data_IF_815904354896
#
_entry.id   IF_815904354896
#
_cell.length_a   1.000
_cell.length_b   1.000
_cell.length_c   1.000
_cell.angle_alpha   90.00
_cell.angle_beta   90.00
_cell.angle_gamma   90.00
#
_symmetry.space_group_name_H-M   'P 1'
#
loop_
_entity.id
_entity.type
_entity.pdbx_description
1 polymer ?
#
# COMPACT_ATOMS: atom_id res chain seq x y z
N UNK A 1 3.57 -7.37 11.68
CA UNK A 1 2.50 -7.20 9.88
C UNK A 1 4.02 -7.61 9.25
N UNK A 2 5.39 -7.19 9.53
CA UNK A 2 6.41 -6.61 8.70
C UNK A 2 7.20 -8.14 8.91
N UNK A 3 7.24 -8.97 9.92
CA UNK A 3 7.96 -10.16 9.88
C UNK A 3 6.98 -11.30 8.99
N UNK A 4 5.53 -11.04 9.08
CA UNK A 4 5.06 -12.04 8.27
C UNK A 4 4.79 -11.54 7.01
N UNK A 5 4.57 -9.97 6.45
CA UNK A 5 4.47 -9.75 5.51
C UNK A 5 2.76 -10.09 5.19
N UNK A 6 2.25 -9.85 6.22
CA UNK A 6 -0.11 -10.43 5.97
C UNK A 6 -0.15 -8.99 6.29
N UNK A 7 -1.06 -8.30 5.88
CA UNK A 7 -2.30 -7.53 6.28
C UNK A 7 -3.58 -7.92 6.78
N UNK A 8 -3.80 -7.55 7.77
CA UNK A 8 -5.44 -7.64 8.54
C UNK A 8 -6.39 -6.66 7.93
N UNK A 9 -7.83 -7.42 8.05
CA UNK A 9 -8.37 -6.11 7.61
C UNK A 9 -9.01 -6.13 9.23
N UNK A 10 -9.17 -6.37 10.07
CA UNK A 10 -9.34 -5.77 11.37
C UNK A 10 -10.77 -6.16 12.09
N UNK A 11 -11.31 -6.05 12.76
CA UNK A 11 -12.23 -5.89 13.85
C UNK A 11 -13.57 -4.41 13.10
N UNK A 12 -14.95 -4.70 13.73
CA UNK A 12 -15.38 -3.70 13.82
C UNK A 12 -15.38 -3.22 15.29
N UNK A 13 -15.46 -1.58 15.29
CA UNK A 13 -15.13 -1.09 16.27
C UNK A 13 -16.33 -0.02 16.65
N UNK A 14 -17.48 -0.62 16.37
CA UNK A 14 -18.84 0.27 16.34
C UNK A 14 -19.42 -0.61 17.64
N UNK A 15 -20.43 0.21 18.55
CA UNK A 15 -21.11 -0.19 19.47
C UNK A 15 -22.19 -0.90 19.10
N UNK A 16 -22.95 -2.48 19.77
CA UNK A 16 -23.55 -3.09 19.15
C UNK A 16 -22.94 -4.26 18.23
N UNK A 17 -21.51 -3.92 17.52
CA UNK A 17 -21.03 -5.03 16.35
C UNK A 17 -19.52 -5.00 16.63
N UNK A 18 -18.94 -4.47 18.32
CA UNK A 18 -18.11 -5.23 18.81
C UNK A 18 -17.56 -6.34 18.49
N UNK A 19 -16.25 -6.45 18.14
CA UNK A 19 -15.67 -8.18 17.76
C UNK A 19 -16.22 -8.34 16.36
N UNK A 20 -16.67 -8.11 15.83
CA UNK A 20 -17.12 -8.51 14.03
C UNK A 20 -16.23 -8.19 13.59
N UNK A 21 -15.45 -9.63 12.65
CA UNK A 21 -14.27 -9.35 11.80
C UNK A 21 -14.54 -8.96 10.66
N UNK A 22 -13.63 -8.02 10.25
CA UNK A 22 -14.09 -7.10 8.98
C UNK A 22 -13.56 -8.13 7.58
N UNK A 23 -14.36 -7.95 6.55
CA UNK A 23 -14.06 -8.52 5.11
C UNK A 23 -13.51 -8.15 4.61
N UNK A 24 -12.04 -8.50 3.36
CA UNK A 24 -11.66 -7.72 2.40
C UNK A 24 -12.32 -8.49 1.04
N UNK A 25 -13.02 -7.87 0.36
CA UNK A 25 -13.25 -7.96 -0.90
C UNK A 25 -12.87 -7.54 -1.85
N UNK A 26 -13.22 -8.22 -3.14
CA UNK A 26 -12.58 -7.87 -4.73
C UNK A 26 -10.71 -7.53 -4.56
N UNK A 27 -9.85 -8.47 -3.48
CA UNK A 27 -8.72 -8.42 -3.52
C UNK A 27 -8.14 -9.47 -4.51
N UNK A 28 -7.00 -8.99 -5.47
CA UNK A 28 -6.59 -9.52 -6.41
C UNK A 28 -4.92 -9.97 -6.27
N UNK A 29 -4.78 -11.59 -6.54
CA UNK A 29 -3.81 -11.74 -6.07
C UNK A 29 -2.71 -11.19 -7.13
N UNK A 30 -1.46 -11.01 -7.25
CA UNK A 30 -0.87 -10.07 -7.99
C UNK A 30 -0.92 -8.44 -7.65
N UNK A 31 -1.90 -8.05 -7.02
CA UNK A 31 -1.73 -6.71 -6.60
C UNK A 31 -0.72 -6.11 -5.50
N UNK A 32 -0.01 -4.97 -5.43
CA UNK A 32 0.63 -4.56 -4.41
C UNK A 32 -0.24 -3.81 -3.28
N UNK A 33 0.18 -4.47 -2.25
CA UNK A 33 0.03 -4.53 -0.84
C UNK A 33 0.64 -3.28 -0.28
N UNK A 34 0.17 -1.99 0.04
CA UNK A 34 0.64 -0.84 0.55
C UNK A 34 0.74 -0.59 1.65
N UNK A 35 1.62 -0.64 2.97
CA UNK A 35 1.51 -0.64 4.20
C UNK A 35 1.67 1.41 4.78
N UNK A 36 0.51 1.70 5.27
CA UNK A 36 0.74 3.11 5.34
C UNK A 36 0.60 3.56 7.08
N UNK A 37 1.16 4.31 7.30
CA UNK A 37 0.89 4.79 8.91
C UNK A 37 0.90 6.41 9.01
N UNK A 38 0.80 7.08 9.92
CA UNK A 38 1.04 8.24 10.86
C UNK A 38 1.13 8.12 12.14
N UNK A 39 2.13 9.11 12.50
CA UNK A 39 2.53 9.32 13.70
C UNK A 39 1.19 10.15 14.54
N UNK A 40 0.72 10.14 16.13
CA UNK A 40 -0.67 10.65 16.70
C UNK A 40 -0.74 11.94 16.08
N UNK A 41 0.10 12.65 16.41
CA UNK A 41 0.34 14.28 16.07
C UNK A 41 0.27 14.57 14.77
N UNK A 42 0.70 14.14 14.03
CA UNK A 42 0.84 14.23 12.61
C UNK A 42 -0.56 14.52 11.23
N UNK A 43 -0.79 15.35 10.83
CA UNK A 43 -1.65 15.33 10.11
C UNK A 43 -2.20 14.11 8.86
N UNK A 44 -2.87 14.01 8.03
CA UNK A 44 -3.21 13.03 7.17
C UNK A 44 -2.27 13.33 6.24
N UNK A 45 -2.17 14.47 6.03
CA UNK A 45 -1.36 15.02 4.79
C UNK A 45 -0.07 14.10 4.75
N UNK A 46 0.72 13.84 5.43
CA UNK A 46 1.84 13.22 6.75
C UNK A 46 1.72 12.05 6.39
N UNK A 47 0.67 11.20 6.01
CA UNK A 47 0.26 9.58 6.15
C UNK A 47 1.56 9.24 5.12
N UNK A 48 2.38 8.49 5.23
CA UNK A 48 3.43 7.77 4.61
C UNK A 48 3.84 6.71 4.77
N UNK A 49 4.11 6.04 3.66
CA UNK A 49 4.44 4.49 3.42
C UNK A 49 5.52 3.85 3.94
N UNK A 50 5.41 2.58 4.91
CA UNK A 50 6.27 2.12 5.64
C UNK A 50 6.88 0.91 4.94
N UNK A 51 6.18 0.27 4.24
CA UNK A 51 6.36 -1.05 3.06
C UNK A 51 5.09 -1.41 2.26
N UNK A 52 5.42 -2.68 1.11
CA UNK A 52 4.92 -2.88 0.39
C UNK A 52 5.31 -4.65 -0.32
N UNK A 53 4.17 -5.26 -0.28
CA UNK A 53 4.56 -6.49 -0.79
C UNK A 53 3.77 -6.54 -2.13
N UNK A 54 4.20 -7.58 -2.37
CA UNK A 54 2.91 -8.36 -3.30
C UNK A 54 2.30 -9.55 -2.92
N UNK A 55 0.70 -9.19 -3.41
CA UNK A 55 0.02 -9.89 -3.11
C UNK A 55 -0.35 -11.62 -3.45
N UNK A 56 0.16 -12.88 -3.11
CA UNK A 56 0.16 -13.57 -3.60
C UNK A 56 -0.81 -14.79 -3.11
N UNK A 57 -1.13 -14.39 -1.92
CA UNK A 57 -2.31 -15.08 -1.14
C UNK A 57 -3.13 -14.48 -0.18
N UNK A 58 -4.61 -14.32 0.00
CA UNK A 58 -5.60 -13.68 0.48
C UNK A 58 -6.89 -14.16 0.99
N UNK A 59 -7.57 -14.37 1.99
CA UNK A 59 -8.60 -14.85 1.96
C UNK A 59 -9.87 -13.24 2.73
N UNK A 60 -11.05 -13.63 2.18
CA UNK A 60 -11.75 -12.27 2.50
C UNK A 60 -12.27 -12.60 3.11
N UNK A 61 -12.55 -13.62 4.63
CA UNK A 61 -12.57 -13.57 5.78
C UNK A 61 -13.96 -14.23 5.89
N UNK A 62 -14.83 -14.63 6.92
CA UNK A 62 -16.14 -15.06 6.88
C UNK A 62 -16.65 -14.48 9.01
N UNK A 63 -17.17 -15.10 9.37
CA UNK A 63 -18.27 -14.76 10.35
C UNK A 63 -17.31 -14.79 11.39
N UNK A 64 -16.24 -15.64 11.68
CA UNK A 64 -15.59 -15.98 13.01
C UNK A 64 -13.69 -15.24 12.50
N UNK A 65 -13.51 -14.96 11.20
CA UNK A 65 -11.80 -14.77 10.68
C UNK A 65 -11.95 -13.58 10.12
N UNK A 66 -11.46 -12.19 10.34
CA UNK A 66 -11.07 -11.61 9.62
C UNK A 66 -10.22 -11.41 8.38
N UNK A 67 -10.32 -10.84 7.49
CA UNK A 67 -9.79 -10.85 5.79
C UNK A 67 -8.86 -11.05 6.25
N UNK A 68 -7.68 -11.47 5.18
CA UNK A 68 -6.08 -10.56 5.28
C UNK A 68 -6.00 -10.85 3.60
N UNK A 69 -4.60 -10.30 3.32
CA UNK A 69 -3.92 -10.38 2.58
C UNK A 69 -2.28 -10.86 2.94
N UNK A 70 -1.57 -11.20 2.19
CA UNK A 70 0.00 -12.07 1.94
C UNK A 70 0.47 -12.08 1.15
N UNK A 71 1.96 -11.96 1.43
CA UNK A 71 3.20 -12.01 1.02
C UNK A 71 3.56 -13.17 1.15
N UNK A 72 3.78 -14.75 0.42
CA UNK A 72 4.46 -15.53 0.64
C UNK A 72 6.36 -15.49 -0.23
N UNK A 73 6.22 -14.75 -0.83
CA UNK A 73 7.01 -14.24 -1.95
C UNK A 73 8.36 -13.69 -1.39
N UNK A 74 9.35 -13.30 -1.76
CA UNK A 74 10.38 -12.43 -2.13
C UNK A 74 9.82 -11.05 -2.17
N UNK A 75 9.30 -10.52 -2.88
CA UNK A 75 8.29 -9.73 -3.75
C UNK A 75 8.17 -8.49 -2.75
N UNK A 76 9.12 -8.25 -1.44
CA UNK A 76 7.85 -7.31 -0.17
C UNK A 76 9.30 -6.28 0.20
N UNK A 77 9.15 -5.20 0.49
CA UNK A 77 10.20 -4.22 0.94
C UNK A 77 9.76 -3.42 2.03
N UNK A 78 10.71 -3.38 3.12
CA UNK A 78 10.51 -2.77 4.29
C UNK A 78 11.08 -1.36 4.07
N UNK A 79 10.64 0.00 4.69
CA UNK A 79 11.44 1.34 4.44
C UNK A 79 11.83 1.56 5.44
N UNK A 80 13.18 1.80 5.35
CA UNK A 80 13.60 3.22 6.78
C UNK A 80 12.86 4.22 7.48
N UNK A 81 12.39 4.59 8.74
CA UNK A 81 12.15 5.49 9.08
C UNK A 81 12.47 6.56 7.80
N UNK A 82 13.60 7.26 7.90
CA UNK A 82 14.30 8.31 6.58
C UNK A 82 13.63 8.35 5.77
N UNK A 83 13.62 6.73 5.32
CA UNK A 83 13.07 6.58 3.58
C UNK A 83 11.75 6.53 4.03
N UNK A 84 10.97 6.42 4.60
CA UNK A 84 9.40 6.19 4.76
C UNK A 84 8.88 7.51 4.55
N UNK A 85 9.46 8.52 5.31
CA UNK A 85 8.80 9.90 5.89
C UNK A 85 8.51 10.18 4.07
N UNK A 86 9.79 10.27 3.16
CA UNK A 86 9.52 10.60 1.72
C UNK A 86 8.50 10.24 1.09
N UNK A 87 8.19 9.23 1.25
CA UNK A 87 7.15 8.41 0.81
C UNK A 87 5.50 8.95 0.81
N UNK A 88 4.99 9.99 0.61
CA UNK A 88 3.61 10.19 1.45
C UNK A 88 2.61 9.75 0.29
N UNK A 89 1.21 8.98 1.39
CA UNK A 89 0.99 8.64 0.46
C UNK A 89 -0.15 8.86 -0.47
N UNK A 90 -0.61 10.29 0.46
CA UNK A 90 -1.52 11.23 -0.50
C UNK A 90 -0.70 12.15 -1.78
N UNK A 91 0.65 11.35 -1.99
CA UNK A 91 0.94 12.50 -3.12
C UNK A 91 0.55 11.50 -4.16
N UNK A 92 0.18 10.21 -4.57
CA UNK A 92 -0.49 8.70 -5.17
C UNK A 92 -1.83 9.11 -5.22
N UNK A 93 -2.46 8.92 -4.00
CA UNK A 93 -3.77 8.48 -4.10
C UNK A 93 -4.78 9.71 -3.65
N UNK A 94 -5.76 9.98 -4.29
CA UNK A 94 -6.72 10.84 -4.55
C UNK A 94 -7.95 10.14 -4.08
N UNK A 95 -9.07 10.93 -3.20
CA UNK A 95 -10.56 10.34 -3.29
C UNK A 95 -11.13 10.86 -4.42
N UNK A 96 -12.17 9.81 -4.68
CA UNK A 96 -13.05 9.50 -6.19
C UNK A 96 -14.05 11.27 -5.75
N UNK A 97 -14.45 11.33 -4.77
CA UNK A 97 -15.37 12.51 -4.21
C UNK A 97 -14.94 14.00 -3.78
N UNK A 98 -13.55 13.61 -3.45
CA UNK A 98 -12.41 14.75 -3.02
C UNK A 98 -11.49 15.03 -3.53
N UNK A 99 -10.88 14.79 -4.65
CA UNK A 99 -9.47 14.10 -5.39
C UNK A 99 -8.60 14.77 -4.39
N UNK A 100 -8.75 16.12 -3.96
CA UNK A 100 -7.84 17.80 -3.37
C UNK A 100 -8.14 17.66 -1.95
N UNK A 101 -8.78 16.49 -1.52
CA UNK A 101 -8.43 16.08 0.23
C UNK A 101 -7.50 14.85 0.64
N UNK A 102 -6.40 15.03 1.24
CA UNK A 102 -5.91 14.19 1.81
C UNK A 102 -6.87 13.72 2.96
N UNK A 103 -7.92 12.22 3.01
CA UNK A 103 -8.77 12.19 4.06
C UNK A 103 -8.86 10.87 4.01
N UNK A 104 -8.91 10.04 4.84
CA UNK A 104 -8.76 8.85 5.53
C UNK A 104 -10.20 8.63 5.85
N UNK A 105 -10.97 8.08 5.21
CA UNK A 105 -12.71 7.91 5.72
C UNK A 105 -12.95 6.75 6.75
N UNK A 106 -12.77 5.68 6.11
CA UNK A 106 -13.22 4.99 7.13
C UNK A 106 -12.69 3.55 6.78
N UNK A 107 -12.78 2.52 7.83
CA UNK A 107 -11.82 1.28 7.14
C UNK A 107 -10.40 1.59 7.75
N UNK A 108 -9.39 -0.17 7.45
CA UNK A 108 -8.29 -0.19 7.56
C UNK A 108 -7.28 0.03 6.45
N UNK A 109 -8.18 -0.32 5.33
CA UNK A 109 -7.51 -0.58 4.19
C UNK A 109 -8.31 0.34 2.83
N UNK A 110 -7.36 0.65 1.55
CA UNK A 110 -8.13 1.34 0.33
C UNK A 110 -7.72 0.32 -0.68
N UNK A 111 -7.92 0.52 -1.46
CA UNK A 111 -7.89 0.15 -3.04
C UNK A 111 -6.89 1.16 -4.07
N UNK A 112 -6.01 0.97 -3.98
CA UNK A 112 -5.32 1.55 -5.11
C UNK A 112 -5.01 1.15 -6.64
N UNK A 113 -4.67 1.43 -7.47
CA UNK A 113 -4.69 1.08 -9.08
C UNK A 113 -2.94 0.81 -9.16
N UNK A 114 -3.14 0.38 -10.48
CA UNK A 114 -1.87 -0.48 -10.59
C UNK A 114 -0.96 0.36 -11.04
N UNK A 115 -1.23 1.68 -11.40
CA UNK A 115 -0.46 2.83 -12.07
C UNK A 115 0.00 3.53 -10.76
N UNK A 116 -0.93 3.93 -9.98
CA UNK A 116 -0.18 4.34 -8.38
C UNK A 116 0.48 3.18 -7.96
N UNK A 117 0.27 2.00 -7.78
CA UNK A 117 1.42 1.08 -7.51
C UNK A 117 3.01 1.03 -8.25
N UNK A 118 3.03 1.03 -9.12
CA UNK A 118 4.18 1.61 -10.33
C UNK A 118 4.69 2.84 -10.12
N UNK A 119 3.67 3.57 -9.60
CA UNK A 119 4.68 4.74 -9.09
C UNK A 119 5.39 5.13 -7.80
N UNK A 120 4.20 4.33 -6.92
CA UNK A 120 5.44 3.99 -5.52
C UNK A 120 6.46 3.24 -5.84
N UNK A 121 6.16 2.11 -6.63
CA UNK A 121 7.44 1.41 -6.32
C UNK A 121 8.79 1.98 -7.07
N UNK A 122 8.02 2.94 -8.03
CA UNK A 122 9.80 4.06 -8.75
C UNK A 122 10.19 4.50 -7.55
N UNK A 123 9.01 5.00 -7.14
CA UNK A 123 10.20 6.09 -5.87
C UNK A 123 10.53 5.66 -4.51
N UNK A 124 10.37 4.46 -4.77
CA UNK A 124 11.26 3.24 -3.85
C UNK A 124 12.52 2.98 -4.44
N UNK A 125 12.47 3.15 -5.53
CA UNK A 125 13.92 2.62 -5.96
C UNK A 125 14.32 4.53 -5.74
N UNK A 126 14.36 5.76 -6.13
CA UNK A 126 14.75 6.13 -5.45
C UNK A 126 15.32 6.93 -4.39
N UNK A 127 14.16 6.25 -3.42
CA UNK A 127 14.43 7.01 -1.77
C UNK A 127 15.74 5.79 -1.85
N UNK A 128 15.84 3.83 -2.27
CA UNK A 128 16.94 3.37 -1.51
C UNK A 128 18.33 3.77 -1.80
N UNK A 129 19.55 4.01 -0.86
CA UNK A 129 20.64 4.56 -0.99
C UNK A 129 21.22 3.18 -0.76
N UNK A 130 21.04 1.99 -0.20
CA UNK A 130 22.25 1.04 -0.38
C UNK A 130 21.88 0.21 -1.34
N UNK A 131 22.90 -0.04 -2.13
CA UNK A 131 23.22 -0.59 -3.91
C UNK A 131 22.37 -1.96 -3.92
N UNK A 132 22.63 -2.94 -3.29
CA UNK A 132 21.65 -4.32 -3.00
C UNK A 132 19.90 -3.93 -2.71
N UNK A 133 19.81 -3.31 -1.90
CA UNK A 133 18.66 -2.79 -1.45
C UNK A 133 17.60 -1.93 -2.95
N UNK A 134 18.58 -1.29 -3.57
CA UNK A 134 17.91 -0.41 -4.75
C UNK A 134 17.99 -1.40 -5.78
N UNK A 135 18.86 -2.52 -6.05
CA UNK A 135 18.49 -3.16 -7.14
C UNK A 135 17.56 -3.83 -7.18
N UNK A 136 17.24 -4.82 -5.92
CA UNK A 136 15.83 -5.73 -5.71
C UNK A 136 15.08 -4.87 -5.78
N UNK A 137 14.97 -3.44 -5.28
CA UNK A 137 13.85 -2.42 -5.60
C UNK A 137 13.62 -2.54 -7.21
N UNK A 138 14.54 -2.26 -7.69
CA UNK A 138 14.42 -2.18 -9.59
C UNK A 138 13.79 -3.66 -10.11
N UNK A 139 14.37 -4.79 -9.50
CA UNK A 139 13.73 -6.19 -9.99
C UNK A 139 12.30 -5.83 -9.64
N UNK A 140 12.02 -5.37 -8.27
CA UNK A 140 10.57 -6.01 -7.79
C UNK A 140 9.65 -4.74 -8.87
N UNK A 141 10.61 -3.96 -9.17
CA UNK A 141 9.71 -2.89 -10.09
C UNK A 141 9.02 -3.73 -11.53
N UNK A 142 10.36 -4.06 -12.06
CA UNK A 142 10.71 -4.58 -13.17
C UNK A 142 9.65 -6.09 -13.39
N UNK A 143 9.40 -6.67 -12.63
CA UNK A 143 8.75 -7.72 -12.59
C UNK A 143 7.15 -7.37 -12.15
N UNK A 144 7.05 -6.67 -11.38
CA UNK A 144 5.42 -6.02 -10.83
C UNK A 144 4.79 -5.81 -12.70
N UNK A 145 5.71 -4.62 -13.27
CA UNK A 145 5.52 -3.99 -14.29
C UNK A 145 5.44 -5.47 -15.60
N UNK A 146 6.04 -6.16 -15.51
CA UNK A 146 5.91 -7.05 -16.32
C UNK A 146 4.95 -8.36 -16.25
N UNK A 147 4.44 -8.00 -14.90
CA UNK A 147 3.38 -9.58 -14.91
C UNK A 147 2.07 -8.12 -15.02
N UNK A 148 1.89 -7.31 -14.72
CA UNK A 148 0.39 -6.03 -15.48
C UNK A 148 0.73 -5.75 -17.06
N UNK A 149 1.73 -5.89 -17.63
CA UNK A 149 1.75 -5.40 -18.66
C UNK A 149 1.85 -3.62 -18.85
N UNK A 150 2.57 -3.20 -18.12
CA UNK A 150 2.61 -1.49 -18.11
C UNK A 150 4.46 -1.44 -18.33
N UNK A 151 4.60 -0.22 -19.36
CA UNK A 151 6.21 0.05 -19.17
C UNK A 151 5.71 1.08 -18.45
N UNK A 152 7.02 0.89 -17.48
CA UNK A 152 7.12 2.20 -16.34
C UNK A 152 7.53 3.34 -16.91
N UNK A 153 8.28 3.25 -18.71
CA UNK A 153 8.14 4.69 -19.19
C UNK A 153 7.57 5.43 -18.90
N UNK A 154 6.28 5.17 -19.46
CA UNK A 154 4.79 5.65 -19.81
C UNK A 154 4.14 5.50 -19.01
N UNK A 155 4.55 5.45 -17.61
CA UNK A 155 3.11 5.64 -16.49
C UNK A 155 3.65 7.28 -16.15
N UNK A 156 2.57 7.98 -15.83
CA UNK A 156 2.66 9.36 -15.75
C UNK A 156 3.27 9.71 -14.21
N UNK A 157 3.22 10.93 -13.76
CA UNK A 157 3.95 11.62 -12.67
C UNK A 157 2.76 11.07 -11.38
N UNK A 158 3.03 11.16 -9.85
CA UNK A 158 1.99 11.27 -8.95
C UNK A 158 1.20 12.42 -9.20
N UNK A 159 -0.30 11.75 -9.59
CA UNK A 159 -0.64 13.40 -8.99
C UNK A 159 -2.29 12.40 -8.14
N UNK A 160 -2.07 12.02 -6.90
CA UNK A 160 -2.85 12.48 -5.35
C UNK A 160 -2.97 13.65 -5.00
N UNK A 161 -3.64 13.74 -3.87
CA UNK A 161 -4.28 14.69 -3.34
C UNK A 161 -3.54 15.63 -3.10
N UNK A 162 -2.21 15.67 -2.85
CA UNK A 162 -0.98 16.69 -2.35
C UNK A 162 -1.00 17.48 -3.55
N UNK A 163 -1.24 16.60 -4.99
CA UNK A 163 -0.33 17.17 -6.01
C UNK A 163 -1.47 17.95 -6.86
N UNK A 164 -2.86 17.67 -6.33
CA UNK A 164 -3.83 19.10 -6.84
C UNK A 164 -4.58 20.43 -6.58
#
# INVERSE_FOLDING_TARGET
>A
MLKEWTAFAGFVLKEGRKDEPKKIRNVQINSLAVLTTRKPDMPEEDRFIFGVFLVDDADEGDNLNEGFVKSNSQYHIELTPTEAVQLKFWNYHANDNSPEKAAWSQGLYRYTTDIEAVQILKDIVEVKRVPAEKKFAEEFLAHFCKMKGLNPAEIPEPNGALKR
#
